data_IF_578447937072
#
_entry.id   IF_578447937072
#
_cell.length_a   1.000
_cell.length_b   1.000
_cell.length_c   1.000
_cell.angle_alpha   90.00
_cell.angle_beta   90.00
_cell.angle_gamma   90.00
#
_symmetry.space_group_name_H-M   'P 1'
#
loop_
_entity.id
_entity.type
_entity.pdbx_description
1 polymer ?
#
# COMPACT_ATOMS: atom_id res chain seq x y z
N UNK A 1 24.36 18.74 3.65
CA UNK A 1 24.57 18.12 2.64
C UNK A 1 23.92 18.82 1.11
N UNK A 2 24.37 18.80 -0.04
CA UNK A 2 23.40 19.49 -1.31
C UNK A 2 22.28 18.66 -0.96
N UNK A 3 20.94 19.20 -1.21
CA UNK A 3 20.07 18.60 -1.84
C UNK A 3 19.80 18.22 -3.00
N UNK A 4 18.92 17.39 -3.13
CA UNK A 4 18.96 16.67 -5.02
C UNK A 4 18.27 17.61 -6.02
N UNK A 5 18.86 18.27 -6.79
CA UNK A 5 18.00 19.14 -7.60
C UNK A 5 17.01 18.15 -8.26
N UNK A 6 15.72 18.94 -8.45
CA UNK A 6 14.28 18.34 -8.93
C UNK A 6 14.77 19.38 -10.17
N UNK A 7 15.74 18.65 -11.03
CA UNK A 7 15.91 18.95 -12.47
C UNK A 7 16.21 18.34 -13.75
N UNK A 8 16.10 18.91 -15.07
CA UNK A 8 16.58 17.58 -15.63
C UNK A 8 17.70 17.11 -16.09
N UNK A 9 19.04 17.69 -15.93
CA UNK A 9 20.31 17.37 -15.63
C UNK A 9 20.76 16.31 -15.04
N UNK A 10 19.96 16.61 -13.48
CA UNK A 10 20.24 15.12 -12.47
C UNK A 10 19.06 14.20 -13.24
N UNK A 11 17.98 13.85 -13.93
CA UNK A 11 17.22 13.36 -13.99
C UNK A 11 18.38 12.58 -15.55
N UNK A 12 18.62 12.96 -16.47
CA UNK A 12 19.58 12.84 -17.41
C UNK A 12 21.44 11.86 -16.97
N UNK A 13 21.71 12.45 -16.43
CA UNK A 13 22.67 11.75 -15.46
C UNK A 13 22.26 10.05 -14.69
N UNK A 14 20.88 10.59 -14.18
CA UNK A 14 20.64 9.22 -13.01
C UNK A 14 20.40 8.34 -14.30
N UNK A 15 19.30 8.60 -15.63
CA UNK A 15 19.25 7.63 -16.22
C UNK A 15 20.34 7.00 -17.27
N UNK A 16 21.04 7.87 -17.40
CA UNK A 16 22.71 7.19 -18.02
C UNK A 16 23.44 6.34 -17.08
N UNK A 17 23.26 6.82 -15.66
CA UNK A 17 24.06 6.05 -14.58
C UNK A 17 23.45 4.46 -14.61
N UNK A 18 22.62 4.56 -14.43
CA UNK A 18 21.70 3.49 -14.67
C UNK A 18 21.35 2.39 -15.90
N UNK A 19 21.75 2.86 -16.99
CA UNK A 19 21.66 2.14 -18.00
C UNK A 19 20.00 2.72 -18.68
N UNK A 20 19.18 3.30 -18.48
CA UNK A 20 17.70 3.25 -18.78
C UNK A 20 17.10 3.14 -20.13
N UNK A 21 16.33 2.56 -20.03
CA UNK A 21 16.03 2.48 -21.56
C UNK A 21 15.46 4.24 -22.18
N UNK A 22 15.55 4.65 -23.00
CA UNK A 22 15.07 6.08 -23.58
C UNK A 22 13.63 6.59 -23.34
N UNK A 23 12.83 5.31 -22.90
CA UNK A 23 11.51 5.83 -23.36
C UNK A 23 11.24 6.22 -21.51
N UNK A 24 11.74 5.23 -21.05
CA UNK A 24 12.00 6.05 -18.93
C UNK A 24 12.59 7.21 -18.92
N UNK A 25 13.33 7.00 -19.67
CA UNK A 25 14.07 9.08 -19.54
C UNK A 25 13.18 9.98 -19.91
N UNK A 26 12.29 9.71 -21.03
CA UNK A 26 11.48 10.54 -21.71
C UNK A 26 10.45 11.16 -20.47
N UNK A 27 9.74 9.80 -20.11
CA UNK A 27 8.65 9.73 -18.71
C UNK A 27 9.11 10.55 -17.56
N UNK A 28 10.32 10.35 -17.20
CA UNK A 28 10.79 10.79 -15.97
C UNK A 28 11.31 12.57 -16.14
N UNK A 29 11.43 13.13 -18.05
CA UNK A 29 11.86 14.21 -18.08
C UNK A 29 10.76 15.09 -18.07
N UNK A 30 9.56 14.30 -18.61
CA UNK A 30 8.25 15.11 -18.75
C UNK A 30 7.67 15.19 -17.43
N UNK A 31 7.91 13.94 -16.50
CA UNK A 31 7.11 14.11 -15.32
C UNK A 31 8.03 15.20 -14.28
N UNK A 32 9.38 15.64 -14.30
CA UNK A 32 10.11 17.06 -13.66
C UNK A 32 9.46 18.12 -14.37
N UNK A 33 9.49 18.22 -15.49
CA UNK A 33 8.32 19.49 -15.59
C UNK A 33 7.31 19.86 -14.93
N UNK A 34 5.92 18.58 -14.65
CA UNK A 34 4.95 18.90 -14.16
C UNK A 34 5.35 19.13 -12.93
N UNK A 35 6.18 18.60 -11.84
CA UNK A 35 6.50 18.77 -10.66
C UNK A 35 6.71 20.07 -9.95
N UNK A 36 6.87 20.99 -10.77
CA UNK A 36 6.92 22.75 -10.72
C UNK A 36 5.98 23.17 -10.81
N UNK A 37 4.97 22.42 -11.75
CA UNK A 37 3.44 22.78 -12.41
C UNK A 37 2.48 22.56 -11.54
N UNK A 38 2.38 21.58 -10.86
CA UNK A 38 1.47 20.97 -9.92
C UNK A 38 1.88 21.01 -8.49
N UNK A 39 0.29 20.99 -8.11
CA UNK A 39 0.32 21.03 -6.30
C UNK A 39 0.18 19.56 -5.77
N UNK A 40 0.70 19.85 -3.95
CA UNK A 40 0.46 18.90 -3.47
C UNK A 40 -1.01 18.40 -3.25
N UNK A 41 -1.27 17.52 -2.78
CA UNK A 41 -2.46 16.84 -2.61
C UNK A 41 -3.05 17.52 -1.09
N UNK A 42 -4.19 17.58 -1.75
CA UNK A 42 -5.15 18.24 -0.47
C UNK A 42 -6.40 16.77 0.12
N UNK A 43 -5.38 16.37 1.12
CA UNK A 43 -5.61 14.85 2.34
C UNK A 43 -7.15 16.31 2.82
N UNK A 44 -8.38 15.60 2.97
CA UNK A 44 -9.19 16.17 3.56
C UNK A 44 -8.87 15.75 4.88
N UNK A 45 -9.63 16.90 5.75
CA UNK A 45 -9.17 17.44 7.19
C UNK A 45 -7.42 17.54 7.59
N UNK A 46 -6.53 17.15 6.60
CA UNK A 46 -5.07 17.49 7.34
C UNK A 46 -4.26 17.93 6.40
N UNK A 47 -3.71 18.84 7.25
CA UNK A 47 -3.14 19.70 6.65
C UNK A 47 -1.42 19.30 6.43
N UNK A 48 -0.92 19.39 5.35
CA UNK A 48 0.55 18.78 5.15
C UNK A 48 1.49 19.85 4.58
N UNK A 49 1.12 21.69 4.98
CA UNK A 49 1.96 22.03 4.24
C UNK A 49 3.44 22.30 4.65
N UNK A 50 3.71 21.12 6.19
CA UNK A 50 4.87 21.42 6.64
C UNK A 50 5.44 20.01 6.80
N UNK A 51 4.68 19.07 5.92
CA UNK A 51 5.66 17.78 5.71
C UNK A 51 6.79 17.69 4.29
N UNK A 52 8.06 17.13 4.91
CA UNK A 52 8.78 17.27 3.87
C UNK A 52 8.30 15.84 2.68
N UNK A 53 8.13 16.63 1.31
CA UNK A 53 7.81 15.01 0.23
C UNK A 53 8.70 15.48 -0.51
N UNK A 54 9.36 16.55 -0.96
CA UNK A 54 10.18 16.61 -2.17
C UNK A 54 11.39 17.27 -1.75
N UNK A 55 11.80 17.46 -0.79
CA UNK A 55 13.24 17.58 -0.10
C UNK A 55 13.90 16.65 0.18
N UNK A 56 15.32 16.07 -0.39
CA UNK A 56 16.22 15.04 0.11
C UNK A 56 17.57 15.18 -0.41
N UNK A 57 18.29 15.01 0.33
CA UNK A 57 20.17 14.50 0.05
C UNK A 57 20.30 13.55 -0.55
N UNK A 58 19.51 12.68 -1.20
CA UNK A 58 20.03 11.47 -1.06
C UNK A 58 19.32 10.70 -1.94
N UNK A 59 19.02 10.83 -3.26
CA UNK A 59 18.47 9.45 -4.42
C UNK A 59 18.79 8.26 -3.95
N UNK A 60 17.92 7.87 -3.25
CA UNK A 60 18.10 5.86 -3.05
C UNK A 60 19.08 5.60 -1.99
N UNK A 61 19.95 4.41 -1.93
CA UNK A 61 21.07 3.64 -1.18
C UNK A 61 20.89 2.77 -1.66
N UNK A 62 22.23 2.06 -1.78
CA UNK A 62 22.46 0.56 -2.13
C UNK A 62 22.44 -0.04 -0.87
N UNK A 63 22.26 -1.16 -0.55
CA UNK A 63 22.28 -2.63 0.03
C UNK A 63 22.51 -3.58 -0.41
N UNK A 64 22.79 -4.83 0.70
CA UNK A 64 23.61 -5.78 0.56
C UNK A 64 22.60 -6.74 -0.57
N UNK A 65 23.22 -8.12 -0.82
CA UNK A 65 22.84 -8.78 -1.58
C UNK A 65 22.58 -10.25 -0.71
N UNK A 66 21.59 -11.15 -0.82
CA UNK A 66 21.55 -12.34 0.06
C UNK A 66 21.72 -13.53 -0.58
N UNK A 67 22.35 -14.57 -0.15
CA UNK A 67 22.81 -15.75 -0.84
C UNK A 67 21.61 -16.85 -0.68
N UNK A 68 20.96 -16.38 0.74
CA UNK A 68 19.83 -16.97 1.27
C UNK A 68 18.77 -15.95 1.90
N UNK A 69 17.85 -16.73 1.99
CA UNK A 69 16.61 -15.88 3.06
C UNK A 69 17.03 -15.87 4.67
N UNK A 70 17.90 -16.76 4.89
CA UNK A 70 18.31 -16.92 6.27
C UNK A 70 19.04 -15.77 6.70
N UNK A 71 19.86 -14.55 5.79
CA UNK A 71 21.02 -14.12 6.07
C UNK A 71 20.28 -12.68 5.98
N UNK A 72 18.78 -12.64 6.03
CA UNK A 72 18.08 -11.33 5.98
C UNK A 72 17.71 -10.61 7.47
N UNK A 73 18.12 -9.52 7.41
CA UNK A 73 17.36 -8.57 8.79
C UNK A 73 16.48 -9.49 9.82
N UNK A 74 16.12 -9.61 11.29
CA UNK A 74 15.41 -10.37 11.79
C UNK A 74 14.01 -9.68 11.83
N UNK A 75 14.03 -8.11 11.49
CA UNK A 75 12.36 -7.66 10.88
C UNK A 75 11.97 -8.39 9.49
N UNK A 76 12.62 -8.25 8.82
CA UNK A 76 12.53 -9.43 7.43
C UNK A 76 12.30 -10.46 7.36
N UNK A 77 12.93 -11.50 8.23
CA UNK A 77 12.49 -12.99 8.38
C UNK A 77 11.10 -12.81 8.88
N UNK A 78 10.84 -12.27 9.97
CA UNK A 78 9.28 -11.93 10.49
C UNK A 78 8.40 -11.78 9.74
N UNK A 79 8.87 -10.87 8.49
CA UNK A 79 7.66 -10.69 7.11
C UNK A 79 7.76 -11.74 6.11
N UNK A 80 8.62 -12.35 6.33
CA UNK A 80 8.86 -13.69 5.04
C UNK A 80 8.02 -14.86 5.89
N UNK A 81 7.44 -15.22 5.44
CA UNK A 81 7.00 -16.82 5.75
C UNK A 81 7.60 -17.93 4.81
N UNK A 82 8.52 -18.07 5.91
CA UNK A 82 9.49 -19.14 5.87
C UNK A 82 9.70 -20.96 5.97
N UNK A 83 8.22 -20.79 6.67
CA UNK A 83 7.57 -22.07 7.03
C UNK A 83 6.85 -23.14 5.59
N UNK A 84 5.91 -21.86 4.76
CA UNK A 84 5.64 -21.97 3.41
C UNK A 84 6.80 -22.05 2.40
N UNK A 85 7.93 -22.36 2.60
CA UNK A 85 8.67 -22.43 1.76
C UNK A 85 8.96 -21.88 0.10
N UNK A 86 8.90 -19.77 0.35
CA UNK A 86 8.33 -19.77 -0.59
C UNK A 86 9.31 -19.66 -2.01
N UNK A 87 9.51 -20.26 -3.14
CA UNK A 87 10.10 -20.25 -4.19
C UNK A 87 9.63 -18.85 -4.69
N UNK A 88 8.89 -17.89 -4.72
CA UNK A 88 8.76 -17.00 -5.29
C UNK A 88 8.57 -15.84 -4.15
N UNK A 89 9.45 -15.64 -4.42
CA UNK A 89 9.93 -14.16 -3.35
C UNK A 89 10.90 -12.87 -4.08
N UNK A 90 10.54 -11.66 -3.75
CA UNK A 90 11.73 -10.67 -4.19
C UNK A 90 12.03 -9.85 -2.82
N UNK A 91 13.68 -9.70 -2.69
CA UNK A 91 13.47 -8.93 -1.49
C UNK A 91 14.63 -7.97 -2.05
N UNK A 92 13.97 -6.97 -1.75
CA UNK A 92 14.68 -5.30 -2.31
C UNK A 92 15.62 -4.61 -0.76
N UNK A 93 16.84 -4.68 -0.63
CA UNK A 93 17.36 -3.97 0.34
C UNK A 93 17.80 -2.20 0.04
N UNK A 94 16.99 -1.05 0.70
CA UNK A 94 17.48 -0.05 -0.20
C UNK A 94 17.27 -0.02 -1.53
N UNK A 95 17.86 0.62 -2.60
CA UNK A 95 17.48 0.06 -3.96
C UNK A 95 18.08 -0.90 -4.79
N UNK A 96 18.76 -1.80 -3.81
CA UNK A 96 19.10 -3.00 -4.52
C UNK A 96 18.13 -4.78 -4.96
N UNK A 97 18.17 -4.95 -5.72
CA UNK A 97 17.67 -6.23 -5.30
C UNK A 97 18.10 -7.37 -4.58
N UNK A 98 18.19 -7.42 -3.62
CA UNK A 98 19.22 -8.40 -2.54
C UNK A 98 18.83 -9.81 -2.74
N UNK A 99 17.63 -10.29 -3.46
CA UNK A 99 17.23 -11.52 -3.55
C UNK A 99 16.14 -11.99 -4.08
N UNK A 100 15.80 -12.38 -5.34
CA UNK A 100 14.97 -13.23 -5.74
C UNK A 100 14.65 -14.25 -6.27
N UNK A 101 13.87 -15.01 -6.45
CA UNK A 101 13.52 -16.22 -6.55
C UNK A 101 12.05 -16.43 -6.91
N UNK A 102 11.85 -16.97 -8.34
CA UNK A 102 10.40 -17.67 -8.75
C UNK A 102 10.64 -19.00 -9.32
N UNK A 103 9.93 -19.80 -8.64
CA UNK A 103 9.91 -21.03 -9.39
C UNK A 103 10.26 -21.24 -11.25
N UNK A 104 10.49 -22.48 -11.41
CA UNK A 104 10.58 -22.57 -12.86
C UNK A 104 9.38 -23.23 -13.74
N UNK A 105 8.82 -24.04 -12.74
CA UNK A 105 6.94 -24.23 -13.13
C UNK A 105 6.31 -22.61 -13.93
N UNK A 106 6.34 -21.53 -12.63
CA UNK A 106 5.79 -20.05 -13.24
C UNK A 106 6.87 -19.70 -14.46
N UNK A 107 7.97 -19.70 -14.17
CA UNK A 107 8.52 -19.11 -15.20
C UNK A 107 8.56 -19.72 -17.04
N UNK A 108 7.96 -21.11 -16.35
CA UNK A 108 8.02 -21.83 -17.72
C UNK A 108 5.61 -21.42 -18.40
N UNK A 109 5.10 -20.85 -17.38
CA UNK A 109 4.24 -20.56 -17.84
C UNK A 109 4.02 -18.94 -18.45
N UNK A 110 5.47 -18.26 -18.69
CA UNK A 110 5.54 -17.14 -18.83
C UNK A 110 5.19 -16.12 -17.90
N UNK A 111 5.30 -15.91 -16.80
CA UNK A 111 4.70 -15.44 -15.70
C UNK A 111 6.50 -14.47 -15.37
N UNK A 112 6.40 -13.18 -15.39
CA UNK A 112 7.48 -12.24 -15.11
C UNK A 112 7.50 -11.98 -13.89
N UNK A 113 8.19 -12.19 -12.78
CA UNK A 113 8.39 -11.84 -11.74
C UNK A 113 9.90 -10.94 -11.44
N UNK A 114 9.73 -9.95 -11.39
CA UNK A 114 11.27 -8.67 -11.37
C UNK A 114 11.51 -7.38 -10.95
N UNK A 115 12.34 -6.99 -10.55
CA UNK A 115 12.45 -5.59 -10.30
C UNK A 115 12.04 -4.67 -11.41
N UNK A 116 11.36 -3.36 -11.29
CA UNK A 116 10.61 -2.46 -12.31
C UNK A 116 11.24 -1.91 -12.93
N UNK A 117 13.04 -1.72 -12.34
CA UNK A 117 13.58 -1.10 -13.50
C UNK A 117 14.43 -2.03 -14.95
N UNK A 118 14.61 -3.37 -13.71
CA UNK A 118 15.13 -4.54 -14.82
C UNK A 118 13.69 -4.91 -16.09
N UNK A 119 12.46 -4.53 -15.25
CA UNK A 119 11.31 -5.39 -16.10
C UNK A 119 11.45 -3.76 -17.47
N UNK A 120 11.56 -2.99 -17.09
CA UNK A 120 11.41 -1.44 -18.06
C UNK A 120 13.02 -1.62 -19.11
N UNK A 121 13.14 -2.56 -18.89
CA UNK A 121 14.60 -3.06 -20.17
C UNK A 121 14.35 -4.16 -20.56
N UNK A 122 13.82 -5.25 -19.79
CA UNK A 122 13.59 -6.64 -20.91
C UNK A 122 11.79 -6.82 -21.43
N UNK A 123 11.55 -5.92 -21.11
CA UNK A 123 10.15 -6.17 -20.87
C UNK A 123 9.72 -4.75 -21.11
N UNK A 124 9.94 -3.70 -22.03
CA UNK A 124 9.61 -2.18 -22.49
C UNK A 124 8.18 -2.16 -22.58
N UNK A 125 7.86 -3.20 -23.36
CA UNK A 125 6.36 -2.98 -24.30
C UNK A 125 5.05 -3.10 -23.26
N UNK A 126 5.65 -4.10 -22.33
CA UNK A 126 4.26 -4.60 -21.39
C UNK A 126 4.77 -3.58 -20.20
N UNK A 127 6.04 -2.87 -19.65
CA UNK A 127 5.98 -1.79 -18.32
C UNK A 127 5.63 -0.54 -19.01
N UNK A 128 5.66 0.13 -20.29
CA UNK A 128 4.84 1.00 -20.85
C UNK A 128 4.16 1.19 -20.56
N UNK A 129 2.83 0.06 -20.47
CA UNK A 129 1.44 -0.30 -21.28
C UNK A 129 0.52 -0.22 -19.79
N UNK A 130 1.44 -0.11 -18.85
CA UNK A 130 0.76 -0.67 -17.53
C UNK A 130 1.74 0.85 -16.60
N UNK A 131 2.87 1.09 -16.73
CA UNK A 131 3.24 2.19 -15.99
C UNK A 131 2.56 3.54 -15.90
N UNK A 132 2.04 3.78 -14.89
CA UNK A 132 1.11 5.30 -14.45
C UNK A 132 0.46 5.73 -15.89
N UNK A 133 -0.04 4.56 -16.20
CA UNK A 133 -1.02 4.74 -17.83
C UNK A 133 -2.25 4.32 -17.13
N UNK A 134 -3.16 3.47 -16.85
CA UNK A 134 -4.15 2.94 -16.62
C UNK A 134 -4.68 3.18 -15.11
N UNK A 135 -4.17 2.87 -13.98
CA UNK A 135 -4.81 2.75 -12.95
C UNK A 135 -4.17 4.55 -11.97
N UNK A 136 -2.82 4.57 -12.14
CA UNK A 136 -2.21 6.19 -11.39
C UNK A 136 -2.25 7.21 -12.80
N UNK A 137 -2.18 8.18 -12.59
CA UNK A 137 -1.76 9.18 -13.87
C UNK A 137 -0.25 10.01 -13.10
N UNK A 138 0.82 10.05 -13.84
CA UNK A 138 1.49 11.36 -13.80
C UNK A 138 1.34 12.94 -12.88
N UNK A 139 0.39 13.06 -13.77
CA UNK A 139 -0.44 14.41 -13.74
C UNK A 139 -1.16 14.39 -12.99
N UNK A 140 -1.66 14.06 -11.80
CA UNK A 140 -2.75 13.46 -11.04
C UNK A 140 -2.12 14.98 -9.69
N UNK A 141 -0.73 15.09 -9.10
CA UNK A 141 -0.91 15.90 -8.17
C UNK A 141 0.77 15.89 -8.47
N UNK A 142 1.73 17.01 -7.97
CA UNK A 142 2.72 16.67 -7.45
C UNK A 142 3.48 15.53 -7.23
N UNK A 143 2.64 14.86 -6.17
CA UNK A 143 3.64 13.56 -5.72
C UNK A 143 3.92 12.34 -6.98
N UNK A 144 2.64 12.38 -7.55
CA UNK A 144 3.06 11.56 -8.33
C UNK A 144 3.70 11.94 -9.71
N UNK A 145 3.61 13.09 -10.39
CA UNK A 145 4.81 13.58 -11.09
C UNK A 145 6.45 13.46 -10.17
N UNK A 146 6.46 13.87 -9.31
CA UNK A 146 7.69 13.36 -8.80
C UNK A 146 7.96 11.86 -8.40
N UNK A 147 7.18 10.98 -8.36
CA UNK A 147 6.91 9.98 -8.05
C UNK A 147 7.88 8.78 -9.71
N UNK A 148 7.09 9.75 -10.72
CA UNK A 148 7.59 9.12 -12.24
C UNK A 148 8.98 9.74 -12.43
N UNK A 149 9.18 10.82 -11.97
CA UNK A 149 10.62 11.47 -12.13
C UNK A 149 11.73 10.66 -11.25
N UNK A 150 11.26 9.88 -9.88
CA UNK A 150 12.29 9.76 -9.28
C UNK A 150 12.55 8.24 -8.73
N UNK A 151 11.19 7.60 -9.27
CA UNK A 151 11.41 5.86 -9.45
C UNK A 151 12.90 5.11 -9.26
N UNK A 152 13.27 4.33 -8.31
CA UNK A 152 14.46 4.27 -7.87
C UNK A 152 14.43 2.72 -7.48
N UNK A 153 13.04 1.67 -7.46
CA UNK A 153 13.21 0.76 -6.97
C UNK A 153 11.61 -0.09 -7.26
N UNK A 154 11.52 -1.20 -6.47
CA UNK A 154 10.31 -2.04 -6.90
C UNK A 154 10.02 -2.98 -7.91
N UNK A 155 8.44 -3.38 -8.01
CA UNK A 155 8.77 -5.09 -8.63
C UNK A 155 7.24 -4.61 -9.70
N UNK A 156 7.71 -5.51 -10.54
CA UNK A 156 6.85 -5.67 -11.89
C UNK A 156 6.70 -7.44 -11.50
N UNK A 157 4.92 -7.28 -11.45
CA UNK A 157 4.42 -8.73 -11.59
C UNK A 157 3.37 -8.94 -12.95
N UNK A 158 4.07 -10.00 -13.82
CA UNK A 158 3.12 -10.26 -14.83
C UNK A 158 2.46 -11.53 -14.97
N UNK A 159 0.83 -12.17 -15.35
CA UNK A 159 0.62 -13.25 -14.61
C UNK A 159 -0.19 -13.84 -16.30
N UNK A 160 0.22 -14.21 -16.96
CA UNK A 160 -0.67 -14.54 -18.61
C UNK A 160 -1.94 -15.17 -18.18
N UNK A 161 -2.31 -15.12 -19.18
CA UNK A 161 -3.88 -15.71 -19.48
C UNK A 161 -3.75 -17.18 -18.88
N UNK A 162 -5.12 -17.30 -18.16
CA UNK A 162 -4.96 -18.77 -17.72
C UNK A 162 -4.52 -18.90 -17.04
N UNK A 163 -3.61 -18.35 -16.29
CA UNK A 163 -2.48 -18.79 -15.41
C UNK A 163 -3.20 -18.46 -13.81
N UNK A 164 -3.03 -20.29 -13.35
CA UNK A 164 -3.45 -19.53 -11.53
C UNK A 164 -2.38 -20.17 -10.93
N UNK A 165 -2.27 -19.29 -10.19
CA UNK A 165 -0.93 -19.26 -9.24
C UNK A 165 -1.49 -19.21 -7.75
N UNK A 166 -1.22 -20.77 -7.22
CA UNK A 166 -1.49 -21.50 -5.99
C UNK A 166 -0.80 -20.73 -5.04
N UNK A 167 0.56 -20.88 -5.07
CA UNK A 167 1.08 -20.01 -3.66
C UNK A 167 1.71 -18.83 -3.98
N UNK A 168 1.10 -18.36 -2.76
CA UNK A 168 1.30 -16.63 -3.03
C UNK A 168 2.74 -15.96 -3.07
N UNK A 169 2.88 -15.03 -3.99
CA UNK A 169 3.76 -14.01 -4.23
C UNK A 169 4.28 -12.81 -3.26
N UNK A 170 5.50 -13.34 -3.30
CA UNK A 170 6.06 -12.11 -2.00
C UNK A 170 6.95 -11.36 -2.32
N UNK A 171 6.85 -9.85 -2.11
CA UNK A 171 7.84 -8.64 -2.15
C UNK A 171 7.87 -8.50 -1.16
N UNK A 172 9.70 -7.71 -0.40
CA UNK A 172 9.93 -7.38 0.98
C UNK A 172 10.61 -5.92 0.63
N UNK A 173 10.18 -5.18 0.96
CA UNK A 173 11.25 -3.92 0.81
C UNK A 173 11.99 -3.24 2.09
N UNK A 174 13.07 -3.26 2.52
CA UNK A 174 14.12 -3.18 3.60
C UNK A 174 14.57 -2.03 2.81
N UNK A 175 14.19 -0.94 4.03
CA UNK A 175 14.68 0.37 4.01
C UNK A 175 15.20 0.80 5.50
N UNK A 176 16.69 0.95 4.93
CA UNK A 176 17.41 1.74 6.13
C UNK A 176 18.83 2.87 6.25
N UNK A 177 18.34 3.18 4.93
CA UNK A 177 19.16 4.32 5.07
C UNK A 177 18.33 4.99 5.80
N UNK A 178 19.67 5.92 6.94
CA UNK A 178 18.07 7.13 7.32
C UNK A 178 18.24 8.19 6.50
N UNK A 179 18.26 8.49 5.55
CA UNK A 179 18.22 10.07 4.68
C UNK A 179 17.66 9.73 3.41
N UNK A 180 17.83 8.82 3.18
CA UNK A 180 17.49 8.06 1.64
C UNK A 180 15.99 8.50 1.18
N UNK A 181 15.43 9.45 -0.03
CA UNK A 181 14.22 8.86 -0.11
C UNK A 181 14.18 7.93 -1.43
N UNK A 182 13.32 7.07 -0.87
CA UNK A 182 13.05 6.12 -1.84
C UNK A 182 11.59 6.45 -2.40
N UNK A 183 11.48 5.78 -4.23
CA UNK A 183 10.46 6.16 -5.25
C UNK A 183 10.17 4.48 -5.29
N UNK A 184 9.14 3.53 -4.75
CA UNK A 184 8.92 1.86 -5.16
C UNK A 184 7.64 2.38 -5.30
N UNK A 185 7.57 1.58 -6.92
CA UNK A 185 6.48 1.25 -7.96
C UNK A 185 6.55 -0.17 -8.01
N UNK A 186 5.50 -0.71 -7.67
CA UNK A 186 5.06 -1.89 -7.49
C UNK A 186 3.59 -2.13 -9.09
N UNK A 187 4.26 -2.90 -10.02
CA UNK A 187 2.80 -3.34 -10.69
C UNK A 187 2.71 -4.50 -10.91
N UNK A 188 1.10 -4.78 -10.42
CA UNK A 188 0.81 -6.10 -10.81
C UNK A 188 -0.35 -6.48 -11.84
N UNK A 189 0.17 -6.85 -12.49
CA UNK A 189 -0.85 -7.03 -13.72
C UNK A 189 -1.24 -9.12 -13.94
N UNK A 190 -2.75 -9.19 -14.03
CA UNK A 190 -3.48 -10.89 -13.72
C UNK A 190 -3.91 -10.62 -15.12
N UNK A 191 -3.93 -10.98 -16.07
CA UNK A 191 -4.33 -11.51 -17.70
C UNK A 191 -5.72 -12.18 -17.45
N UNK A 192 -6.43 -11.96 -18.49
CA UNK A 192 -7.80 -12.77 -18.30
C UNK A 192 -7.69 -14.00 -18.35
N UNK A 193 -8.50 -14.61 -17.06
CA UNK A 193 -9.07 -15.60 -16.35
C UNK A 193 -7.62 -16.01 -15.60
N UNK A 194 -6.71 -15.50 -15.28
CA UNK A 194 -5.49 -15.72 -14.34
C UNK A 194 -5.86 -15.38 -12.89
N UNK A 195 -5.25 -16.15 -11.72
CA UNK A 195 -5.33 -15.67 -10.57
C UNK A 195 -4.06 -15.40 -9.78
N UNK A 196 -4.10 -14.80 -8.67
CA UNK A 196 -2.84 -14.43 -8.14
C UNK A 196 -3.77 -13.74 -6.37
N UNK A 197 -2.40 -14.73 -5.41
CA UNK A 197 -1.95 -13.75 -3.88
C UNK A 197 -1.02 -13.20 -3.85
N UNK A 198 -0.37 -11.60 -4.24
CA UNK A 198 0.50 -11.21 -3.96
C UNK A 198 0.45 -10.72 -2.16
N UNK A 199 2.09 -10.15 -1.63
CA UNK A 199 1.67 -9.81 -0.53
C UNK A 199 3.08 -9.24 -0.60
N UNK A 200 2.86 -7.98 -0.26
CA UNK A 200 4.12 -6.71 0.27
C UNK A 200 4.32 -6.30 1.42
N UNK A 201 5.68 -6.04 1.84
CA UNK A 201 6.09 -5.99 3.22
C UNK A 201 6.78 -4.41 3.05
N UNK A 202 6.91 -3.75 3.11
CA UNK A 202 7.66 -2.31 3.93
C UNK A 202 7.88 -1.94 5.11
N UNK A 203 9.60 -2.06 5.43
CA UNK A 203 10.24 -2.49 6.75
C UNK A 203 11.23 -1.77 6.92
N UNK A 204 11.33 -1.04 7.67
CA UNK A 204 12.83 0.02 8.30
C UNK A 204 12.83 -1.02 9.50
N UNK A 205 14.53 -1.41 9.03
CA UNK A 205 15.55 -1.65 10.17
C UNK A 205 15.93 -0.81 11.25
N UNK A 206 16.34 0.30 10.68
CA UNK A 206 16.66 1.43 11.50
C UNK A 206 14.87 2.44 12.46
N UNK A 207 14.69 2.54 13.78
CA UNK A 207 14.11 2.84 14.35
C UNK A 207 13.59 4.19 14.30
N UNK A 208 14.71 5.32 13.51
CA UNK A 208 14.40 6.60 13.65
C UNK A 208 14.93 6.71 12.00
N UNK A 209 14.10 7.39 11.10
CA UNK A 209 15.22 7.92 9.62
C UNK A 209 14.56 9.59 9.12
N UNK A 210 14.94 9.79 8.50
CA UNK A 210 14.65 11.11 8.16
C UNK A 210 14.11 11.18 6.83
N UNK A 211 14.27 10.20 6.08
CA UNK A 211 14.21 9.89 4.37
C UNK A 211 12.63 10.36 4.35
N UNK A 212 12.30 10.35 2.78
CA UNK A 212 11.10 10.60 1.80
C UNK A 212 10.56 9.08 1.40
N UNK A 213 9.10 8.49 1.75
CA UNK A 213 9.15 7.07 1.44
C UNK A 213 7.83 7.42 0.41
N UNK A 214 8.04 7.20 -1.10
CA UNK A 214 6.68 7.45 -2.04
C UNK A 214 6.53 6.37 -2.65
N UNK A 215 5.72 5.51 -2.59
CA UNK A 215 5.25 4.15 -2.91
C UNK A 215 3.68 4.31 -4.14
N UNK A 216 3.98 3.99 -5.29
CA UNK A 216 2.81 3.98 -5.83
C UNK A 216 2.87 2.50 -6.56
N UNK A 217 1.48 1.84 -6.31
CA UNK A 217 1.48 0.55 -6.77
C UNK A 217 0.13 0.70 -7.83
N UNK A 218 -0.05 0.11 -9.02
CA UNK A 218 -1.13 -0.17 -9.70
C UNK A 218 -1.10 -1.93 -9.81
N UNK A 219 -2.26 -2.29 -9.74
CA UNK A 219 -2.90 -3.60 -9.76
C UNK A 219 -4.30 -3.57 -10.84
N UNK A 220 -4.01 -4.20 -11.62
CA UNK A 220 -4.72 -4.34 -12.86
C UNK A 220 -5.25 -5.98 -13.33
N UNK A 221 -6.36 -6.15 -12.71
CA UNK A 221 -7.36 -7.26 -13.09
C UNK A 221 -8.06 -7.03 -14.16
N UNK A 222 -7.85 -8.48 -15.52
CA UNK A 222 -8.47 -8.20 -16.99
C UNK A 222 -9.47 -9.17 -16.38
N UNK A 223 -10.59 -8.97 -17.49
CA UNK A 223 -11.38 -10.01 -17.83
C UNK A 223 -11.45 -11.60 -16.75
N UNK A 224 -12.16 -11.94 -15.84
CA UNK A 224 -12.37 -12.91 -14.87
C UNK A 224 -11.00 -12.98 -14.23
N UNK A 225 -10.31 -12.07 -13.89
CA UNK A 225 -8.45 -12.15 -12.96
C UNK A 225 -9.19 -11.96 -11.72
N UNK A 226 -8.55 -13.03 -11.20
CA UNK A 226 -8.29 -12.46 -9.70
C UNK A 226 -7.44 -12.48 -8.68
N UNK A 227 -7.40 -11.16 -8.07
CA UNK A 227 -6.23 -10.76 -7.37
C UNK A 227 -6.28 -10.48 -5.79
N UNK A 228 -5.53 -11.24 -5.27
CA UNK A 228 -6.15 -11.18 -3.82
C UNK A 228 -4.97 -9.81 -3.35
N UNK A 229 -4.74 -8.96 -2.82
CA UNK A 229 -2.92 -8.19 -2.74
C UNK A 229 -3.33 -7.73 -1.12
N UNK A 230 -1.88 -8.46 -0.71
CA UNK A 230 -2.16 -8.08 0.94
C UNK A 230 -0.54 -7.29 1.15
N UNK A 231 -0.85 -6.14 2.13
CA UNK A 231 0.82 -5.20 2.59
C UNK A 231 0.34 -4.88 3.89
N UNK A 232 1.51 -4.59 4.43
CA UNK A 232 2.05 -4.37 5.91
C UNK A 232 3.09 -3.76 5.93
N UNK A 233 2.47 -2.06 6.41
CA UNK A 233 3.70 -1.34 5.89
C UNK A 233 4.16 -0.83 7.11
N UNK A 234 5.37 -1.27 7.92
CA UNK A 234 5.78 -0.71 9.28
C UNK A 234 7.63 0.02 9.07
N UNK A 235 6.77 1.04 8.68
CA UNK A 235 8.33 1.89 8.13
C UNK A 235 8.30 3.27 9.72
N UNK A 236 9.92 3.32 9.90
CA UNK A 236 10.37 3.91 11.15
C UNK A 236 9.79 5.32 11.39
N UNK A 237 9.72 5.86 12.43
CA UNK A 237 9.20 7.29 12.91
C UNK A 237 10.39 8.08 11.74
N UNK A 238 9.69 8.94 11.72
CA UNK A 238 10.86 10.47 11.61
C UNK A 238 10.61 10.66 9.89
N UNK A 239 10.19 9.38 8.76
CA UNK A 239 9.67 9.45 7.62
C UNK A 239 8.62 10.29 7.44
N UNK A 240 9.15 11.08 5.71
CA UNK A 240 7.16 11.16 5.31
C UNK A 240 6.94 10.61 4.39
N UNK A 241 5.55 9.43 4.63
CA UNK A 241 5.49 8.69 3.68
C UNK A 241 3.88 9.21 3.27
N UNK A 242 4.19 8.63 1.51
CA UNK A 242 3.07 8.86 0.91
C UNK A 242 3.04 7.34 0.18
N UNK A 243 1.57 6.48 0.31
CA UNK A 243 1.16 5.47 -0.04
C UNK A 243 0.13 5.72 -1.13
N UNK A 244 0.05 5.48 -3.07
CA UNK A 244 -1.00 5.49 -3.58
C UNK A 244 -0.96 3.72 -3.79
N UNK A 245 -2.05 3.49 -3.74
CA UNK A 245 -2.30 1.98 -4.21
C UNK A 245 -3.63 1.81 -5.16
N UNK A 246 -3.61 1.96 -6.28
CA UNK A 246 -4.45 1.95 -7.26
C UNK A 246 -4.88 0.43 -7.70
N UNK A 247 -5.94 0.10 -7.97
CA UNK A 247 -7.14 -1.22 -8.83
C UNK A 247 -7.72 -0.92 -10.17
N UNK A 248 -7.38 -1.78 -11.03
CA UNK A 248 -8.00 -1.45 -12.07
C UNK A 248 -8.96 -3.16 -12.29
N UNK A 249 -10.56 -3.12 -12.16
CA UNK A 249 -10.94 -4.07 -12.53
C UNK A 249 -11.60 -4.32 -14.04
N UNK A 250 -11.48 -5.54 -14.94
CA UNK A 250 -12.01 -6.05 -16.17
C UNK A 250 -13.60 -6.70 -15.54
N UNK A 251 -14.03 -7.14 -16.58
CA UNK A 251 -15.30 -7.94 -16.79
C UNK A 251 -15.16 -9.00 -15.37
N UNK A 252 -16.33 -9.00 -14.29
CA UNK A 252 -16.16 -10.76 -13.60
C UNK A 252 -14.78 -10.48 -13.07
N UNK A 253 -14.18 -9.52 -12.87
CA UNK A 253 -12.79 -9.82 -12.00
C UNK A 253 -13.19 -9.28 -10.72
N UNK A 254 -12.09 -9.63 -9.72
CA UNK A 254 -12.03 -9.37 -8.17
C UNK A 254 -10.65 -9.32 -8.11
N UNK A 255 -11.04 -7.81 -7.16
CA UNK A 255 -9.52 -7.14 -6.34
C UNK A 255 -9.95 -7.09 -5.33
N UNK A 256 -9.03 -7.94 -4.27
CA UNK A 256 -9.21 -7.91 -2.37
C UNK A 256 -7.91 -7.15 -2.12
N UNK A 257 -8.16 -6.41 -1.22
CA UNK A 257 -7.01 -5.84 -0.18
C UNK A 257 -7.44 -6.05 1.22
N UNK A 258 -6.22 -6.66 1.20
CA UNK A 258 -5.84 -6.53 2.72
C UNK A 258 -4.51 -6.15 2.86
N UNK A 259 -4.62 -4.85 4.11
CA UNK A 259 -3.86 -3.59 4.43
C UNK A 259 -3.58 -3.58 5.88
N UNK A 260 -2.33 -3.76 6.26
CA UNK A 260 -1.63 -2.85 7.73
C UNK A 260 -1.41 -2.12 7.68
N UNK A 261 -1.22 -1.14 7.69
CA UNK A 261 -0.85 0.16 8.06
C UNK A 261 -0.39 0.64 8.96
N UNK A 262 0.72 0.06 9.44
CA UNK A 262 1.25 -0.16 10.88
C UNK A 262 3.13 0.94 11.08
N UNK A 263 2.67 2.23 10.11
CA UNK A 263 3.65 2.95 10.20
C UNK A 263 3.79 3.30 11.64
N UNK A 264 5.16 4.15 11.75
CA UNK A 264 5.60 5.03 12.80
C UNK A 264 5.76 6.32 12.54
N UNK A 265 5.43 6.38 11.36
CA UNK A 265 5.97 7.79 10.73
C UNK A 265 4.24 8.89 9.87
N UNK A 266 4.78 10.08 9.65
CA UNK A 266 3.17 11.03 9.07
C UNK A 266 3.29 10.41 8.30
N UNK A 267 2.11 9.70 7.56
CA UNK A 267 1.41 9.02 6.72
C UNK A 267 0.25 9.74 5.85
N UNK A 268 0.57 9.96 4.04
CA UNK A 268 -0.79 9.81 3.37
C UNK A 268 -0.79 8.35 2.76
N UNK A 269 -2.16 8.23 2.59
CA UNK A 269 -2.36 6.97 1.89
C UNK A 269 -3.64 6.88 1.25
N UNK A 270 -3.77 6.32 0.10
CA UNK A 270 -4.73 6.48 -0.80
C UNK A 270 -4.83 4.84 -1.75
N UNK A 271 -6.02 4.20 -1.21
CA UNK A 271 -6.19 3.23 -1.57
C UNK A 271 -7.89 3.02 -2.69
N UNK A 272 -7.23 3.14 -3.73
CA UNK A 272 -8.71 3.65 -4.98
C UNK A 272 -8.60 2.41 -5.86
N UNK A 273 -9.86 1.78 -6.14
CA UNK A 273 -10.31 0.68 -6.91
C UNK A 273 -11.42 1.24 -7.74
N UNK A 274 -11.14 1.15 -9.27
CA UNK A 274 -12.16 1.31 -10.36
C UNK A 274 -12.59 -0.28 -11.00
N UNK A 275 -14.14 -0.15 -10.84
CA UNK A 275 -14.92 -1.15 -11.29
C UNK A 275 -15.22 -1.21 -12.40
N UNK A 276 -14.41 -1.06 -13.21
CA UNK A 276 -14.89 -0.74 -14.84
C UNK A 276 -15.75 -1.86 -15.61
N UNK A 277 -15.34 -3.12 -15.27
CA UNK A 277 -16.35 -3.75 -16.40
C UNK A 277 -17.02 -4.24 -15.26
N UNK A 278 -18.43 -4.59 -16.08
CA UNK A 278 -19.35 -5.16 -15.81
C UNK A 278 -19.05 -6.22 -14.20
N UNK A 279 -19.75 -6.64 -13.48
CA UNK A 279 -19.87 -7.36 -12.65
C UNK A 279 -18.12 -7.62 -11.55
N UNK A 280 -17.83 -6.82 -11.77
CA UNK A 280 -16.25 -6.71 -11.08
C UNK A 280 -16.52 -6.57 -9.56
N UNK A 281 -15.52 -6.82 -8.95
CA UNK A 281 -15.70 -6.48 -7.13
C UNK A 281 -14.60 -6.56 -6.62
N UNK A 282 -14.63 -5.77 -5.74
CA UNK A 282 -13.72 -5.19 -4.60
C UNK A 282 -13.68 -5.19 -3.43
N UNK A 283 -12.84 -5.60 -2.32
CA UNK A 283 -13.42 -5.97 -0.92
C UNK A 283 -11.89 -4.83 -0.36
N UNK A 284 -12.14 -3.92 0.27
CA UNK A 284 -10.90 -3.19 1.15
C UNK A 284 -10.47 -3.08 2.22
N UNK A 285 -10.40 -4.35 2.80
CA UNK A 285 -10.01 -4.20 4.61
C UNK A 285 -8.72 -3.91 5.03
N UNK A 286 -8.95 -2.78 6.11
CA UNK A 286 -7.94 -1.89 6.06
C UNK A 286 -7.50 -2.01 8.26
N UNK A 287 -6.68 -2.63 8.38
CA UNK A 287 -6.11 -2.40 9.79
C UNK A 287 -4.95 -1.34 10.46
N UNK A 288 -5.14 -0.52 10.86
CA UNK A 288 -4.32 0.49 11.22
C UNK A 288 -4.06 1.08 12.81
N UNK A 289 -2.66 1.05 13.21
CA UNK A 289 -2.48 1.67 14.82
C UNK A 289 -1.85 2.41 14.73
N UNK A 290 -1.83 3.68 15.09
CA UNK A 290 -1.30 4.95 15.17
C UNK A 290 -0.82 4.64 16.73
N UNK A 291 0.59 5.59 16.83
CA UNK A 291 1.10 5.43 18.19
C UNK A 291 1.93 6.53 18.57
N UNK A 292 2.14 7.28 19.40
CA UNK A 292 3.10 8.47 19.54
C UNK A 292 2.39 9.75 19.45
N UNK A 293 3.05 10.62 18.63
CA UNK A 293 2.28 11.89 17.87
C UNK A 293 1.79 11.82 16.34
N UNK A 294 2.40 10.64 15.82
CA UNK A 294 2.03 10.73 14.15
C UNK A 294 1.11 11.45 13.53
N UNK A 295 0.72 11.60 12.27
CA UNK A 295 -0.49 11.86 11.94
C UNK A 295 -0.76 11.75 11.17
N UNK A 296 -2.28 10.78 10.14
CA UNK A 296 -2.44 10.06 9.52
C UNK A 296 -3.27 10.27 8.53
N UNK A 297 -3.27 10.14 7.04
CA UNK A 297 -4.84 10.42 6.75
C UNK A 297 -4.55 9.11 5.78
N UNK A 298 -5.89 8.21 5.63
CA UNK A 298 -6.25 7.18 5.02
C UNK A 298 -6.99 7.14 3.96
N UNK A 299 -7.18 7.48 3.35
CA UNK A 299 -8.51 7.46 1.85
C UNK A 299 -8.44 6.18 1.51
N UNK A 300 -9.59 5.54 1.21
CA UNK A 300 -10.40 4.38 0.68
C UNK A 300 -11.07 4.77 0.00
N UNK A 301 -11.34 4.48 -1.43
CA UNK A 301 -12.35 4.90 -2.14
C UNK A 301 -12.64 3.36 -3.58
N UNK A 302 -13.79 3.24 -3.60
CA UNK A 302 -14.31 2.16 -4.99
C UNK A 302 -15.21 2.82 -5.19
N UNK A 303 -14.85 3.15 -7.02
CA UNK A 303 -15.74 3.44 -7.61
C UNK A 303 -16.34 2.75 -8.80
N UNK A 304 -17.63 3.17 -8.95
CA UNK A 304 -18.33 1.97 -9.65
C UNK A 304 -18.62 2.43 -10.97
N UNK A 305 -17.75 1.78 -12.42
CA UNK A 305 -18.24 2.14 -13.79
C UNK A 305 -19.39 1.29 -14.01
N UNK A 306 -18.88 -0.19 -14.10
CA UNK A 306 -19.73 -1.17 -14.98
C UNK A 306 -20.74 -1.69 -14.07
N UNK A 307 -22.12 -2.15 -14.73
CA UNK A 307 -23.19 -3.00 -14.10
C UNK A 307 -22.75 -3.77 -13.39
N UNK A 308 -23.93 -3.88 -11.62
CA UNK A 308 -23.57 -5.40 -11.05
C UNK A 308 -22.32 -5.29 -10.50
N UNK A 309 -22.06 -3.97 -10.29
CA UNK A 309 -20.66 -4.34 -9.62
C UNK A 309 -20.60 -4.14 -8.26
N UNK A 310 -19.89 -4.69 -7.27
CA UNK A 310 -19.61 -4.91 -5.53
C UNK A 310 -18.79 -4.17 -4.99
N UNK A 311 -18.73 -3.34 -4.29
CA UNK A 311 -17.51 -2.83 -3.72
C UNK A 311 -17.86 -2.52 -1.80
N UNK A 312 -16.89 -3.13 -1.21
CA UNK A 312 -17.11 -3.08 0.17
C UNK A 312 -15.49 -2.52 0.91
N UNK A 313 -16.16 -1.35 2.02
CA UNK A 313 -14.87 -1.07 2.77
C UNK A 313 -15.05 -1.57 4.21
N UNK A 314 -14.37 -2.31 4.30
CA UNK A 314 -13.87 -2.51 5.90
C UNK A 314 -12.68 -1.57 6.55
N UNK A 315 -13.16 -0.72 7.62
CA UNK A 315 -11.66 -0.22 8.19
C UNK A 315 -11.88 0.02 9.75
N UNK A 316 -10.68 -0.42 10.27
CA UNK A 316 -10.50 -0.47 12.08
C UNK A 316 -9.57 -0.12 12.31
N UNK A 317 -9.46 1.29 13.07
CA UNK A 317 -8.33 1.63 13.59
C UNK A 317 -8.32 1.52 15.53
N UNK A 318 -6.86 1.69 15.58
CA UNK A 318 -6.40 2.28 16.75
C UNK A 318 -5.69 3.01 17.21
N UNK A 319 -5.90 4.34 17.85
CA UNK A 319 -5.29 5.58 17.92
C UNK A 319 -4.64 5.76 19.72
N UNK A 320 -3.73 5.53 19.91
CA UNK A 320 -2.49 5.77 21.50
C UNK A 320 -1.99 6.95 21.13
N UNK A 321 -1.77 7.31 22.51
CA UNK A 321 -0.95 8.70 23.27
C UNK A 321 -1.76 9.71 22.19
N UNK A 322 -0.31 10.33 21.54
CA UNK A 322 -1.12 11.57 20.63
C UNK A 322 -1.59 11.33 19.53
N UNK A 323 -1.23 9.77 18.42
CA UNK A 323 -1.73 9.75 17.29
C UNK A 323 -2.72 10.53 16.99
N UNK A 324 -2.51 10.82 15.96
CA UNK A 324 -4.20 11.60 15.31
C UNK A 324 -4.35 11.40 13.51
N UNK A 325 -5.13 10.36 13.27
CA UNK A 325 -5.46 9.38 12.06
C UNK A 325 -7.14 9.93 11.58
N UNK A 326 -6.97 10.58 10.51
CA UNK A 326 -8.58 10.66 9.35
C UNK A 326 -8.94 9.50 8.54
N UNK A 327 -9.76 8.90 8.38
CA UNK A 327 -10.09 7.27 7.73
C UNK A 327 -11.62 8.19 6.66
N UNK A 328 -11.07 8.15 5.67
CA UNK A 328 -11.96 8.72 4.70
C UNK A 328 -12.59 7.08 3.54
N UNK A 329 -13.51 6.95 3.77
CA UNK A 329 -13.89 5.66 3.26
C UNK A 329 -15.07 6.11 1.73
N UNK A 330 -15.04 6.59 0.36
CA UNK A 330 -15.82 7.27 -0.66
C UNK A 330 -16.30 5.73 -1.47
N UNK A 331 -17.33 5.28 -1.32
CA UNK A 331 -18.47 5.16 -2.49
C UNK A 331 -18.83 5.57 -3.33
N UNK A 332 -18.47 5.13 -4.63
CA UNK A 332 -18.54 6.31 -5.96
C UNK A 332 -19.43 5.32 -6.55
N UNK A 333 -20.50 5.54 -6.85
CA UNK A 333 -21.42 5.31 -8.20
C UNK A 333 -21.76 6.02 -9.59
N UNK A 334 -21.10 5.66 -10.61
CA UNK A 334 -21.19 6.51 -11.42
C UNK A 334 -22.04 6.64 -12.58
N UNK A 335 -22.47 6.86 -13.53
CA UNK A 335 -24.25 7.18 -14.13
C UNK A 335 -23.91 5.88 -15.39
N UNK A 336 -24.91 5.55 -14.96
CA UNK A 336 -24.31 4.13 -16.16
C UNK A 336 -24.13 2.82 -15.60
N UNK A 337 -23.76 2.90 -14.21
CA UNK A 337 -23.70 1.47 -13.39
C UNK A 337 -24.50 0.79 -12.62
N UNK A 338 -25.65 0.57 -13.02
CA UNK A 338 -27.09 0.71 -12.40
C UNK A 338 -26.71 -1.26 -11.80
N UNK A 339 -27.43 -1.63 -10.95
CA UNK A 339 -27.34 -2.92 -10.15
C UNK A 339 -25.96 -2.62 -9.28
N UNK A 340 -25.45 -1.46 -8.93
CA UNK A 340 -23.94 -1.60 -8.06
C UNK A 340 -24.30 -1.31 -6.80
N UNK A 341 -23.62 -2.34 -5.78
CA UNK A 341 -23.45 -2.41 -4.63
C UNK A 341 -22.47 -1.49 -4.19
N UNK A 342 -22.11 -0.46 -3.24
CA UNK A 342 -21.08 0.56 -2.78
C UNK A 342 -21.47 0.57 -1.26
N UNK A 343 -20.81 -0.45 -0.26
CA UNK A 343 -21.20 -0.57 1.20
C UNK A 343 -19.68 -0.06 1.99
N UNK A 344 -19.41 0.22 3.11
CA UNK A 344 -18.69 0.73 3.87
C UNK A 344 -19.00 0.75 5.17
N UNK A 345 -17.69 0.38 6.06
CA UNK A 345 -17.68 0.65 7.40
C UNK A 345 -16.32 1.17 7.97
N UNK A 346 -16.31 2.02 8.82
CA UNK A 346 -15.31 2.49 9.67
C UNK A 346 -15.19 2.30 11.03
N UNK A 347 -14.42 2.02 11.43
CA UNK A 347 -14.67 1.80 13.00
C UNK A 347 -13.06 2.45 13.88
N UNK A 348 -13.36 3.22 14.83
CA UNK A 348 -11.71 4.18 15.54
C UNK A 348 -12.07 4.13 16.75
N UNK A 349 -11.08 2.99 17.65
CA UNK A 349 -10.87 3.25 19.15
C UNK A 349 -9.79 4.40 19.63
N UNK A 350 -10.29 5.45 20.17
CA UNK A 350 -8.99 6.25 21.24
C UNK A 350 -8.74 5.11 22.22
N UNK A 351 -7.94 4.90 22.46
CA UNK A 351 -6.96 4.97 23.85
C UNK A 351 -6.76 5.55 24.86
N UNK A 352 -6.18 6.44 24.66
CA UNK A 352 -5.86 8.32 25.16
C UNK A 352 -7.11 9.64 24.82
N UNK A 353 -6.62 10.23 26.12
CA UNK A 353 -7.71 11.70 25.79
C UNK A 353 -6.82 12.08 24.69
N UNK A 354 -5.68 12.42 24.41
CA UNK A 354 -5.11 13.56 23.56
C UNK A 354 -4.97 12.31 22.09
N UNK A 355 -5.01 11.23 22.11
CA UNK A 355 -5.70 10.89 20.85
C UNK A 355 -6.68 10.66 20.00
N UNK A 356 -7.09 11.33 18.75
CA UNK A 356 -7.92 11.87 17.61
C UNK A 356 -8.45 10.24 16.57
N UNK A 357 -9.26 10.70 15.85
CA UNK A 357 -9.51 9.19 15.31
C UNK A 357 -11.14 10.06 14.80
N UNK A 358 -10.47 10.29 13.37
CA UNK A 358 -11.91 11.20 12.49
C UNK A 358 -12.52 9.92 11.49
N UNK A 359 -13.33 9.29 11.69
CA UNK A 359 -14.32 8.79 10.60
C UNK A 359 -15.41 9.71 9.43
N UNK A 360 -14.77 9.14 8.16
CA UNK A 360 -15.13 10.18 7.67
C UNK A 360 -15.90 9.57 6.00
N UNK A 361 -17.45 8.78 6.13
CA UNK A 361 -18.13 7.93 5.15
C UNK A 361 -18.52 8.69 4.49
N UNK A 362 -18.78 8.86 2.46
CA UNK A 362 -19.08 9.40 1.73
C UNK A 362 -19.40 8.61 0.48
N UNK A 363 -20.70 9.20 0.29
CA UNK A 363 -21.19 8.19 -0.73
C UNK A 363 -21.87 9.49 -1.93
N UNK A 364 -21.13 9.39 -3.24
CA UNK A 364 -21.36 10.24 -4.29
C UNK A 364 -22.31 8.75 -5.45
N UNK A 365 -23.64 9.02 -5.33
CA UNK A 365 -24.37 8.36 -6.31
C UNK A 365 -24.70 9.19 -6.92
N UNK A 366 -24.72 8.75 -8.48
CA UNK A 366 -24.73 9.08 -10.04
C UNK A 366 -25.95 8.27 -10.62
N UNK A 367 -26.66 7.34 -9.77
CA UNK A 367 -27.20 6.31 -10.54
C UNK A 367 -28.29 5.82 -9.80
N UNK A 368 -29.58 5.68 -10.30
CA UNK A 368 -30.96 5.21 -9.54
C UNK A 368 -30.73 3.91 -8.87
N UNK A 369 -31.02 2.87 -10.00
CA UNK A 369 -30.83 1.45 -9.58
C UNK A 369 -29.73 1.02 -9.08
N UNK A 370 -29.30 1.63 -7.55
CA UNK A 370 -28.29 0.69 -6.94
C UNK A 370 -28.98 0.45 -5.12
N UNK A 371 -27.96 -0.14 -4.83
CA UNK A 371 -27.68 0.01 -3.59
C UNK A 371 -26.26 0.37 -2.95
N UNK A 372 -26.56 1.27 -1.51
CA UNK A 372 -25.50 1.47 -0.91
C UNK A 372 -25.91 2.04 0.49
N UNK A 373 -24.41 1.76 1.32
CA UNK A 373 -24.68 2.16 2.78
C UNK A 373 -23.55 2.42 3.03
N UNK A 374 -23.60 3.14 4.13
CA UNK A 374 -22.50 3.41 5.05
C UNK A 374 -22.44 3.62 6.60
N UNK A 375 -21.48 2.82 7.65
CA UNK A 375 -21.79 3.00 8.70
C UNK A 375 -20.10 3.54 9.42
N UNK A 376 -20.13 4.64 10.13
CA UNK A 376 -18.89 4.69 10.89
C UNK A 376 -19.63 5.01 12.52
N UNK A 377 -18.06 4.49 13.25
CA UNK A 377 -18.03 4.47 14.56
C UNK A 377 -17.03 5.42 15.32
N UNK A 378 -16.67 6.43 15.85
CA UNK A 378 -15.60 6.94 16.64
C UNK A 378 -15.86 6.67 18.00
N UNK A 379 -15.11 6.42 19.29
CA UNK A 379 -15.19 6.45 20.40
C UNK A 379 -14.04 5.81 21.62
N UNK A 380 -14.16 6.04 22.74
CA UNK A 380 -12.78 5.65 23.48
C UNK A 380 -13.06 4.53 23.62
N UNK A 381 -12.08 4.07 24.58
CA UNK A 381 -11.83 2.90 25.35
C UNK A 381 -12.85 2.89 26.74
N UNK A 382 -14.57 2.17 26.74
CA UNK A 382 -14.98 1.82 27.88
C UNK A 382 -14.08 2.32 29.24
N UNK A 383 -14.13 2.78 30.08
CA UNK A 383 -13.97 2.89 31.32
C UNK A 383 -14.19 1.79 32.25
N UNK A 384 -15.50 1.33 32.39
CA UNK A 384 -16.13 -0.10 32.70
C UNK A 384 -15.54 -1.12 32.11
N UNK A 385 -15.20 -1.27 31.34
CA UNK A 385 -14.53 -2.57 30.37
C UNK A 385 -13.15 -2.62 31.13
N UNK A 386 -12.55 -1.69 30.77
CA UNK A 386 -11.11 -1.32 31.49
C UNK A 386 -11.41 -1.76 33.01
N UNK A 387 -11.53 -1.26 33.90
CA UNK A 387 -11.60 -1.63 35.23
C UNK A 387 -12.15 -2.92 35.48
N UNK A 388 -13.81 -3.77 34.73
CA UNK A 388 -13.79 -4.57 34.85
C UNK A 388 -12.69 -5.55 34.69
N UNK A 389 -11.60 -5.81 33.25
CA UNK A 389 -10.75 -6.66 33.32
C UNK A 389 -9.76 -6.39 34.37
N UNK A 390 -9.30 -5.34 34.68
CA UNK A 390 -8.50 -5.11 35.73
C UNK A 390 -8.82 -5.50 37.20
N UNK A 391 -10.13 -5.48 37.20
CA UNK A 391 -10.83 -6.26 38.92
C UNK A 391 -10.66 -7.56 38.97
N UNK A 392 -10.66 -8.47 37.84
CA UNK A 392 -10.25 -9.85 37.49
C UNK A 392 -8.86 -10.14 38.06
N UNK A 393 -7.56 -8.90 37.94
CA UNK A 393 -6.42 -9.05 38.28
C UNK A 393 -5.49 -9.56 37.43
N UNK A 394 -6.14 -8.65 35.55
CA UNK A 394 -5.39 -8.35 34.72
C UNK A 394 -4.32 -6.95 34.94
N UNK A 395 -3.37 -6.59 33.92
CA UNK A 395 -2.77 -5.83 34.52
C UNK A 395 -3.76 -4.34 33.48
N UNK A 396 -3.37 -3.57 33.84
CA UNK A 396 -4.13 -2.33 33.04
C UNK A 396 -3.31 -2.30 31.37
N UNK A 397 -2.24 -2.71 31.34
CA UNK A 397 -1.76 -2.78 29.59
C UNK A 397 -2.35 -4.04 29.23
N UNK A 398 -2.25 -5.33 30.12
CA UNK A 398 -3.11 -6.56 29.10
C UNK A 398 -4.25 -6.11 29.65
N UNK A 399 -5.20 -5.44 30.04
CA UNK A 399 -6.78 -5.15 29.70
C UNK A 399 -6.76 -4.57 27.85
N UNK A 400 -5.92 -3.14 28.50
CA UNK A 400 -5.95 -2.87 26.97
C UNK A 400 -5.93 -3.06 25.53
N UNK A 401 -4.42 -4.11 25.56
CA UNK A 401 -4.13 -5.25 25.01
C UNK A 401 -5.73 -6.00 24.45
N UNK A 402 -6.00 -6.60 25.46
CA UNK A 402 -6.98 -7.45 24.87
C UNK A 402 -8.55 -7.16 24.30
N UNK A 403 -8.66 -5.56 24.78
CA UNK A 403 -9.50 -4.82 24.11
C UNK A 403 -9.28 -4.58 22.84
N UNK A 404 -7.90 -4.15 22.49
CA UNK A 404 -7.46 -3.52 21.14
C UNK A 404 -7.61 -5.18 20.36
N UNK A 405 -6.86 -6.14 20.35
CA UNK A 405 -7.37 -7.44 19.95
C UNK A 405 -8.73 -7.62 19.61
N UNK A 406 -9.72 -7.89 20.99
CA UNK A 406 -10.84 -7.83 20.59
C UNK A 406 -12.02 -6.80 19.36
N UNK A 407 -10.92 -5.72 19.09
CA UNK A 407 -11.74 -4.65 18.40
C UNK A 407 -11.28 -4.83 16.79
N UNK A 408 -9.92 -5.07 16.66
CA UNK A 408 -9.60 -5.71 15.54
C UNK A 408 -9.53 -6.67 14.96
N UNK A 409 -9.82 -7.87 15.84
CA UNK A 409 -10.06 -9.48 15.26
C UNK A 409 -12.01 -9.55 14.27
N UNK A 410 -12.66 -8.84 14.26
CA UNK A 410 -13.74 -8.75 13.42
C UNK A 410 -13.10 -8.60 11.63
N UNK A 411 -11.77 -7.65 11.48
CA UNK A 411 -11.35 -6.87 10.20
C UNK A 411 -10.52 -8.04 10.43
N UNK A 412 -9.11 -8.23 11.11
CA UNK A 412 -8.02 -9.33 11.13
C UNK A 412 -8.68 -10.68 10.20
N UNK A 413 -9.52 -11.35 10.93
CA UNK A 413 -9.90 -12.30 11.08
C UNK A 413 -10.65 -12.86 9.59
N UNK A 414 -11.16 -11.78 8.79
CA UNK A 414 -11.32 -11.76 7.40
C UNK A 414 -10.73 -11.29 6.33
N UNK A 415 -9.22 -10.91 6.65
CA UNK A 415 -7.85 -11.11 5.88
C UNK A 415 -8.04 -12.05 4.97
N UNK A 416 -7.87 -12.35 3.55
CA UNK A 416 -7.86 -13.28 2.94
C UNK A 416 -6.53 -13.98 2.69
N UNK A 417 -5.44 -13.53 3.41
CA UNK A 417 -4.25 -13.96 3.24
C UNK A 417 -3.76 -14.46 5.03
N UNK A 418 -3.48 -15.87 5.19
CA UNK A 418 -2.93 -16.22 6.36
C UNK A 418 -1.65 -15.40 6.92
N UNK A 419 -0.84 -15.22 5.75
CA UNK A 419 0.80 -14.75 6.27
C UNK A 419 0.07 -13.24 6.56
N UNK A 420 -0.38 -12.48 6.05
CA UNK A 420 -0.94 -11.26 6.28
C UNK A 420 -1.51 -11.58 7.76
N UNK A 421 -2.39 -11.99 8.03
CA UNK A 421 -3.01 -11.97 9.64
C UNK A 421 -2.02 -12.33 10.53
N UNK A 422 -1.18 -13.30 10.34
CA UNK A 422 0.19 -13.64 11.52
C UNK A 422 0.95 -12.59 11.70
N UNK A 423 1.38 -11.72 10.65
CA UNK A 423 2.48 -10.78 10.80
C UNK A 423 1.70 -9.34 11.58
N UNK A 424 0.21 -8.87 11.06
CA UNK A 424 -0.36 -8.30 11.59
C UNK A 424 -0.69 -8.38 13.42
N UNK A 425 -0.80 -9.32 13.44
CA UNK A 425 -0.84 -9.80 15.13
C UNK A 425 -0.06 -9.75 15.51
N UNK A 426 1.04 -9.95 15.20
CA UNK A 426 2.33 -9.75 15.58
C UNK A 426 3.20 -8.75 15.90
N UNK A 427 2.58 -7.49 14.88
CA UNK A 427 3.16 -5.96 14.76
C UNK A 427 2.23 -5.16 15.56
N UNK A 428 0.74 -5.90 15.56
CA UNK A 428 -0.37 -4.92 16.68
C UNK A 428 0.43 -5.35 18.01
N UNK A 429 0.62 -6.96 18.39
CA UNK A 429 1.12 -6.89 19.84
C UNK A 429 2.70 -6.59 20.17
N UNK A 430 3.59 -6.25 19.48
CA UNK A 430 4.53 -4.93 19.36
C UNK A 430 4.19 -3.58 19.20
N UNK A 431 3.04 -2.79 19.32
CA UNK A 431 2.74 -1.62 19.16
C UNK A 431 1.74 -1.58 20.43
N UNK A 432 1.37 -2.16 21.08
CA UNK A 432 0.30 -2.38 22.33
C UNK A 432 0.91 -2.77 23.61
N UNK A 433 2.75 -2.92 23.62
CA UNK A 433 3.32 -3.11 24.02
C UNK A 433 3.50 -1.54 24.78
#
# INVERSE_FOLDING_TARGET
MMTVKIDESYIRSFSTENNEPAWLTDVRLAAVEQVEELALPKPDKTRITNWNFTEFTKHGAQGPVYNSLNDLPEAAKAAVNTEEANENIFVQHNNTTAYLSLSDELKAQGVIFTNILTAAKEHPELVQKYFMTEAVKVDEHKLTALHAAFVNGGTFLYIPKNVEIKEPIQSVYIFDDAEAAFFNHVIVVAEDNSSVTFVENYISTNKEVSGIVNIVTEVIAKDNANITYGAVDTLAKGSTVYVNRRGVTGRDANLDWALGMMNDSDTISENITNLIGDGSNSNAKTVVVGTGNQRQNFTTSIVHFGKNTEGFILKHGVMKEEASSIFNGIGKIENGASGANAEQESRVLMLSEKARGDANPILLIDEDDVMAGHAASVGRVDPLQLYYLMSRGISQVDAERLIIHGFLAPVVEQLPIEAVKRQLTGVIERKVK
#
